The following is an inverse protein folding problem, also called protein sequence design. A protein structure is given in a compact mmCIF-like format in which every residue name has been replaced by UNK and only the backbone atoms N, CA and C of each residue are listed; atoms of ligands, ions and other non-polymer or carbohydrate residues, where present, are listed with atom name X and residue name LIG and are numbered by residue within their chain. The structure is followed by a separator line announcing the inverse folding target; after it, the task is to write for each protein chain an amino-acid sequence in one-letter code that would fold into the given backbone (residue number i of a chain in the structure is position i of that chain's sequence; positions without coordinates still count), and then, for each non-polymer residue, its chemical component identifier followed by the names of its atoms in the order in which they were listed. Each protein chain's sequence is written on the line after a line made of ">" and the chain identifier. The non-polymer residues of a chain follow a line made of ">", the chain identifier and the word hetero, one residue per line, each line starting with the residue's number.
data_IF_293943816801
#
_entry.id   IF_293943816801
#
_cell.length_a   1.000
_cell.length_b   1.000
_cell.length_c   1.000
_cell.angle_alpha   90.00
_cell.angle_beta   90.00
_cell.angle_gamma   90.00
#
_symmetry.space_group_name_H-M   'P 1'
#
loop_
_entity.id
_entity.type
_entity.pdbx_description
1 polymer ?
#
# COMPACT_ATOMS: atom_id res chain seq x y z
N UNK A 1 15.18 -11.06 5.33
CA UNK A 1 14.61 -9.35 4.76
C UNK A 1 13.25 -9.65 4.72
N UNK A 2 12.44 -8.35 4.78
CA UNK A 2 11.48 -8.14 5.08
C UNK A 2 11.04 -6.83 4.17
N UNK A 3 9.72 -6.98 3.24
CA UNK A 3 9.49 -6.29 2.17
C UNK A 3 8.37 -5.25 3.28
N UNK A 4 7.73 -4.18 3.19
CA UNK A 4 6.87 -3.13 3.34
C UNK A 4 5.77 -3.61 2.42
N UNK A 5 4.38 -4.05 2.39
CA UNK A 5 3.25 -4.06 1.29
C UNK A 5 1.98 -3.42 1.25
N UNK A 6 1.58 -2.87 0.79
CA UNK A 6 0.10 -2.33 0.89
C UNK A 6 -1.06 -3.13 0.09
N UNK A 7 -1.95 -3.19 0.77
CA UNK A 7 -3.24 -4.37 0.24
C UNK A 7 -3.97 -3.01 -1.04
N UNK A 8 -4.43 -3.88 -2.06
CA UNK A 8 -5.29 -3.13 -2.90
C UNK A 8 -6.97 -3.75 -2.63
N UNK A 9 -8.17 -2.93 -2.87
CA UNK A 9 -9.24 -3.35 -1.99
C UNK A 9 -9.92 -3.00 -3.63
N UNK A 10 -10.93 -3.30 -3.75
CA UNK A 10 -12.08 -3.25 -5.09
C UNK A 10 -12.90 -1.83 -3.93
N UNK A 11 -13.35 -2.24 -2.84
CA UNK A 11 -14.20 -0.95 -2.44
C UNK A 11 -13.43 -0.73 -1.10
N UNK A 12 -13.68 0.62 -0.88
CA UNK A 12 -13.57 1.01 0.73
C UNK A 12 -14.99 0.26 1.36
N UNK A 13 -14.13 0.01 2.69
CA UNK A 13 -15.34 -1.08 3.71
C UNK A 13 -15.32 0.18 4.50
N UNK A 14 -16.80 0.59 4.65
CA UNK A 14 -17.70 1.17 5.16
C UNK A 14 -17.78 0.98 6.92
N UNK A 15 -17.38 0.19 7.29
CA UNK A 15 -17.48 -0.56 8.48
C UNK A 15 -16.53 -0.72 8.98
N UNK A 16 -15.12 -0.10 8.70
CA UNK A 16 -13.99 0.65 9.06
C UNK A 16 -14.11 2.23 10.13
N UNK A 17 -13.21 2.37 10.64
CA UNK A 17 -12.83 3.52 11.31
C UNK A 17 -12.72 4.60 9.85
N UNK A 18 -13.24 5.72 10.43
CA UNK A 18 -13.06 6.70 9.54
C UNK A 18 -12.11 7.07 9.29
N UNK A 19 -10.97 7.27 9.84
CA UNK A 19 -9.13 7.80 10.04
C UNK A 19 -8.79 6.13 8.56
N UNK A 20 -9.30 4.87 8.65
CA UNK A 20 -8.92 4.25 8.10
C UNK A 20 -9.49 4.25 6.88
N UNK A 21 -10.72 4.93 6.63
CA UNK A 21 -11.05 4.84 5.70
C UNK A 21 -10.89 5.89 4.77
N UNK A 22 -10.20 7.08 5.41
CA UNK A 22 -9.87 8.26 4.54
C UNK A 22 -8.68 8.05 3.73
N UNK A 23 -7.57 7.14 4.43
CA UNK A 23 -6.73 6.49 4.39
C UNK A 23 -6.59 5.33 3.09
N UNK A 24 -7.19 5.31 2.03
CA UNK A 24 -8.02 4.42 1.34
C UNK A 24 -7.72 5.31 -0.21
N UNK A 25 -6.93 5.24 -0.86
CA UNK A 25 -6.16 5.76 -2.16
C UNK A 25 -6.95 5.66 -3.16
N UNK A 26 -7.54 6.16 -4.05
CA UNK A 26 -7.99 5.69 -5.15
C UNK A 26 -7.14 5.60 -6.04
N UNK A 27 -6.74 4.22 -6.79
CA UNK A 27 -6.19 3.71 -8.04
C UNK A 27 -6.82 3.89 -9.60
N UNK A 28 -6.51 4.76 -10.86
CA UNK A 28 -7.22 4.30 -11.96
C UNK A 28 -6.78 2.88 -12.62
N UNK A 29 -7.62 2.33 -12.80
CA UNK A 29 -7.30 0.97 -12.72
C UNK A 29 -6.71 0.62 -14.80
N UNK A 30 -7.75 1.87 -15.19
CA UNK A 30 -6.58 2.23 -16.87
C UNK A 30 -5.51 2.07 -16.82
N UNK A 31 -5.01 2.73 -16.08
CA UNK A 31 -3.25 2.81 -16.00
C UNK A 31 -2.66 1.53 -15.98
N UNK A 32 -3.62 0.44 -15.28
CA UNK A 32 -2.40 -0.79 -14.87
C UNK A 32 -3.42 -2.20 -15.39
N UNK A 33 -2.78 -2.63 -16.75
CA UNK A 33 -3.40 -3.95 -16.85
C UNK A 33 -3.51 -5.14 -15.76
N UNK A 34 -3.22 -5.30 -14.75
CA UNK A 34 -3.37 -5.98 -13.96
C UNK A 34 -4.53 -5.92 -12.84
N UNK A 35 -5.03 -4.99 -13.09
CA UNK A 35 -6.24 -4.52 -12.48
C UNK A 35 -7.49 -4.05 -13.38
N UNK A 36 -8.53 -5.33 -13.35
CA UNK A 36 -9.76 -5.17 -13.98
C UNK A 36 -11.03 -4.08 -13.83
N UNK A 37 -10.81 -3.51 -12.40
CA UNK A 37 -11.60 -2.69 -12.04
C UNK A 37 -11.03 -1.20 -11.03
N UNK A 38 -11.70 -1.09 -11.13
CA UNK A 38 -11.70 1.11 -10.03
C UNK A 38 -11.00 -0.16 -8.42
N UNK A 39 -9.56 0.17 -7.98
CA UNK A 39 -9.22 -0.19 -6.78
C UNK A 39 -8.62 0.91 -5.84
N UNK A 40 -8.76 0.36 -4.59
CA UNK A 40 -8.34 1.50 -3.87
C UNK A 40 -6.58 0.49 -3.19
N UNK A 41 -6.05 1.59 -2.72
CA UNK A 41 -4.84 0.92 -1.90
C UNK A 41 -4.84 1.65 -0.55
N UNK A 42 -4.64 0.65 0.53
CA UNK A 42 -4.93 0.72 1.74
C UNK A 42 -3.54 1.33 2.24
N UNK A 43 -3.45 2.76 2.53
CA UNK A 43 -2.58 3.13 3.06
C UNK A 43 -2.51 3.00 4.94
N UNK A 44 -3.50 3.04 5.29
CA UNK A 44 -3.49 2.90 6.85
C UNK A 44 -2.54 1.80 7.48
N UNK A 45 -1.87 0.72 6.83
CA UNK A 45 -1.30 -0.40 7.39
C UNK A 45 -0.56 -0.99 6.48
N UNK A 46 0.84 -1.50 7.17
CA UNK A 46 1.63 -1.99 5.76
C UNK A 46 2.30 -3.69 6.75
N UNK A 47 1.90 -4.25 5.48
CA UNK A 47 1.84 -5.64 5.57
C UNK A 47 3.21 -6.02 5.47
N UNK A 48 3.85 -6.79 6.45
CA UNK A 48 5.33 -7.45 6.54
C UNK A 48 5.46 -8.81 5.62
N UNK A 49 6.09 -8.55 4.73
CA UNK A 49 6.40 -9.60 3.80
C UNK A 49 7.93 -10.47 3.80
N UNK A 50 8.00 -11.55 4.24
CA UNK A 50 9.02 -12.11 4.18
C UNK A 50 9.75 -12.39 2.41
N UNK A 51 11.05 -11.87 2.15
CA UNK A 51 11.76 -11.99 0.85
C UNK A 51 11.22 -13.40 0.32
N UNK A 52 11.70 -14.71 0.99
CA UNK A 52 11.11 -15.83 0.65
C UNK A 52 10.14 -16.32 0.82
N UNK A 53 8.60 -15.68 1.65
CA UNK A 53 7.42 -15.81 0.95
C UNK A 53 7.20 -15.30 -0.96
N UNK A 54 7.44 -14.03 -0.64
CA UNK A 54 7.35 -12.99 -2.33
C UNK A 54 8.00 -14.12 -3.14
N UNK A 55 9.34 -14.50 -3.06
CA UNK A 55 9.61 -15.36 -4.16
C UNK A 55 9.01 -16.53 -4.60
N UNK A 56 8.58 -17.20 -3.28
CA UNK A 56 7.65 -18.77 -3.20
C UNK A 56 6.24 -18.78 -3.76
N UNK A 57 5.32 -17.29 -3.65
CA UNK A 57 4.25 -17.46 -3.41
C UNK A 57 3.95 -15.74 -4.49
N UNK A 58 4.91 -15.25 -4.56
CA UNK A 58 4.24 -14.21 -5.35
C UNK A 58 4.48 -14.22 -6.63
N UNK A 59 3.62 -13.38 -7.57
CA UNK A 59 3.49 -13.07 -8.90
C UNK A 59 3.52 -11.98 -9.57
N UNK A 60 4.52 -11.44 -10.07
CA UNK A 60 5.05 -10.27 -10.25
C UNK A 60 3.68 -10.09 -11.46
N UNK A 61 2.90 -8.99 -11.21
CA UNK A 61 1.96 -8.82 -12.08
C UNK A 61 2.42 -7.32 -13.34
N UNK A 62 3.12 -6.46 -12.26
CA UNK A 62 3.44 -5.34 -13.12
C UNK A 62 3.92 -4.22 -11.70
N UNK A 63 4.23 -3.51 -12.71
CA UNK A 63 4.97 -2.19 -11.94
C UNK A 63 3.82 -0.95 -11.93
N UNK A 64 3.71 -0.25 -10.85
CA UNK A 64 3.38 1.05 -10.53
C UNK A 64 4.00 2.50 -11.60
N UNK A 65 3.13 3.72 -11.89
CA UNK A 65 3.91 4.50 -12.63
C UNK A 65 5.09 5.27 -10.93
N UNK A 66 5.99 6.10 -11.16
CA UNK A 66 6.67 6.48 -10.07
C UNK A 66 6.17 7.79 -9.73
N UNK A 67 4.73 8.43 -10.37
CA UNK A 67 3.81 9.15 -9.88
C UNK A 67 3.07 8.82 -8.89
N UNK A 68 2.33 7.54 -9.04
CA UNK A 68 1.31 6.67 -8.21
C UNK A 68 2.05 6.02 -6.59
N UNK A 69 3.38 5.66 -7.12
CA UNK A 69 4.16 5.17 -5.80
C UNK A 69 4.32 6.56 -5.10
N UNK A 70 4.61 7.38 -5.64
CA UNK A 70 5.43 8.65 -4.78
C UNK A 70 3.90 9.20 -3.68
N UNK A 71 2.90 9.06 -4.20
CA UNK A 71 1.05 9.04 -3.68
C UNK A 71 1.00 8.42 -2.81
N UNK A 72 1.74 7.11 -2.78
CA UNK A 72 1.40 5.95 -1.97
C UNK A 72 2.18 6.33 -0.68
N UNK A 73 3.39 6.23 -1.19
CA UNK A 73 4.24 6.35 0.08
C UNK A 73 4.49 7.69 0.78
N UNK A 74 3.81 8.97 0.31
CA UNK A 74 3.21 10.21 0.77
C UNK A 74 2.01 9.76 1.99
N UNK A 75 1.28 8.96 1.30
CA UNK A 75 -0.24 8.69 1.88
C UNK A 75 0.20 8.04 3.33
N UNK A 76 1.31 6.85 3.04
CA UNK A 76 1.07 5.64 3.94
C UNK A 76 2.24 6.76 5.12
N UNK A 77 2.81 7.54 5.00
CA UNK A 77 4.21 8.28 5.55
C UNK A 77 3.16 9.36 6.49
N UNK A 78 2.31 9.85 6.10
CA UNK A 78 1.08 10.90 6.70
C UNK A 78 -0.03 10.61 7.93
N UNK A 79 0.19 9.38 7.16
CA UNK A 79 -0.99 8.39 8.00
C UNK A 79 -0.91 8.01 9.86
N UNK A 80 -1.52 8.63 10.69
CA UNK A 80 -1.07 8.42 12.05
C UNK A 80 -1.07 7.27 13.31
N UNK A 81 -1.75 6.10 11.85
CA UNK A 81 -2.09 5.05 12.15
C UNK A 81 -1.35 3.72 12.00
N UNK A 82 0.17 4.49 11.33
CA UNK A 82 1.01 3.82 11.08
C UNK A 82 2.21 3.97 12.45
N UNK A 83 2.90 3.19 13.00
CA UNK A 83 3.85 3.31 13.66
C UNK A 83 5.46 4.09 12.94
N UNK A 84 5.75 4.99 13.41
CA UNK A 84 6.94 5.59 13.01
C UNK A 84 8.31 4.56 13.02
N UNK A 85 8.27 3.49 13.89
CA UNK A 85 9.12 2.66 13.93
C UNK A 85 8.98 1.73 12.65
N UNK A 86 7.92 1.60 12.12
CA UNK A 86 7.33 0.70 10.95
C UNK A 86 8.14 1.28 9.88
N UNK A 87 7.54 3.01 9.69
CA UNK A 87 8.22 3.95 8.31
C UNK A 87 9.46 3.87 8.67
N UNK A 88 10.31 3.74 9.62
CA UNK A 88 11.52 3.84 10.00
C UNK A 88 12.56 2.31 9.32
N UNK A 89 11.67 1.44 9.72
CA UNK A 89 11.99 -0.06 9.42
C UNK A 89 12.33 -0.29 7.88
N UNK A 90 10.91 0.27 7.00
CA UNK A 90 11.00 -0.01 5.58
C UNK A 90 11.74 1.15 4.89
N UNK A 91 12.18 2.50 5.30
CA UNK A 91 13.48 3.14 5.14
C UNK A 91 12.34 4.31 4.47
N UNK A 92 10.92 4.65 5.43
CA UNK A 92 10.04 5.51 4.32
C UNK A 92 10.17 6.42 5.30
N UNK A 93 10.73 6.84 6.46
CA UNK A 93 11.32 7.92 7.01
C UNK A 93 11.92 7.84 7.73
N UNK A 94 13.06 8.83 8.14
CA UNK A 94 14.56 8.94 9.30
C UNK A 94 13.77 9.79 10.51
N UNK A 95 14.63 9.35 11.46
CA UNK A 95 14.60 9.76 12.43
C UNK A 95 14.83 10.94 12.78
#
# INVERSE_FOLDING_TARGET
>A
MVYGGVVFNSKVNTHMPELVQFYQMPVRYEEYPFLTHRSYVDCASLKRIRSTDLANKGEYLGAMTQEDLELIVNTVVSCPLIPKAELIQFGLSQL
#
